data_IF_323647698021
#
_entry.id   IF_323647698021
#
_cell.length_a   1.000
_cell.length_b   1.000
_cell.length_c   1.000
_cell.angle_alpha   90.00
_cell.angle_beta   90.00
_cell.angle_gamma   90.00
#
_symmetry.space_group_name_H-M   'P 1'
#
loop_
_entity.id
_entity.type
_entity.pdbx_description
1 polymer ?
#
# COMPACT_ATOMS: atom_id res chain seq x y z
N UNK A 1 -0.54 -19.17 -9.36
CA UNK A 1 0.50 -19.17 -8.40
C UNK A 1 0.26 -18.25 -7.70
N UNK A 2 0.04 -18.10 -6.10
CA UNK A 2 -0.45 -16.96 -5.02
C UNK A 2 0.13 -16.82 -3.74
N UNK A 3 1.56 -17.44 -4.09
CA UNK A 3 2.21 -17.34 -3.27
C UNK A 3 2.90 -16.16 -2.99
N UNK A 4 3.14 -15.93 -1.48
CA UNK A 4 3.82 -14.53 -1.32
C UNK A 4 4.75 -14.58 0.29
N UNK A 5 6.19 -14.09 -0.52
CA UNK A 5 7.47 -14.61 1.19
C UNK A 5 7.74 -13.19 1.24
N UNK A 6 7.71 -12.75 2.58
CA UNK A 6 8.03 -11.63 3.58
C UNK A 6 9.63 -11.37 3.36
N UNK A 7 10.18 -10.48 3.16
CA UNK A 7 11.49 -9.91 3.34
C UNK A 7 12.29 -10.00 4.16
N UNK A 8 11.60 -10.42 5.87
CA UNK A 8 11.98 -10.75 7.03
C UNK A 8 12.58 -12.21 7.12
N UNK A 9 13.95 -11.78 7.77
CA UNK A 9 14.46 -13.23 8.35
C UNK A 9 13.96 -14.13 8.91
N UNK A 10 13.48 -15.02 8.81
CA UNK A 10 12.90 -16.40 9.27
C UNK A 10 13.08 -16.75 10.69
N UNK A 11 14.72 -16.64 11.07
CA UNK A 11 14.92 -17.29 12.09
C UNK A 11 14.77 -16.33 13.26
N UNK A 12 14.09 -14.91 13.07
CA UNK A 12 14.22 -13.77 14.30
C UNK A 12 12.73 -13.95 14.95
N UNK A 13 12.89 -14.02 16.05
CA UNK A 13 11.75 -14.46 16.82
C UNK A 13 10.79 -13.65 17.03
N UNK A 14 10.71 -12.39 16.00
CA UNK A 14 9.32 -11.17 16.19
C UNK A 14 7.94 -11.45 15.63
N UNK A 15 7.35 -11.19 16.83
CA UNK A 15 5.85 -11.43 16.24
C UNK A 15 5.03 -10.21 15.39
N UNK A 16 5.73 -8.86 15.46
CA UNK A 16 4.81 -7.89 14.47
C UNK A 16 4.46 -8.24 13.16
N UNK A 17 6.11 -8.76 12.32
CA UNK A 17 5.83 -8.93 10.70
C UNK A 17 5.16 -10.44 10.72
N UNK A 18 4.98 -11.38 11.49
CA UNK A 18 3.96 -12.36 11.66
C UNK A 18 2.23 -12.49 12.08
N UNK A 19 1.96 -11.65 12.77
CA UNK A 19 0.80 -10.79 13.44
C UNK A 19 -0.19 -10.95 11.22
N UNK A 20 -1.32 -11.31 11.50
CA UNK A 20 -2.28 -10.95 10.57
C UNK A 20 -3.09 -9.59 10.99
N UNK A 21 -2.90 -8.66 10.02
CA UNK A 21 -3.04 -7.32 10.19
C UNK A 21 -4.21 -7.11 9.33
N UNK A 22 -5.15 -5.83 9.78
CA UNK A 22 -6.35 -5.98 9.30
C UNK A 22 -6.35 -5.16 8.22
N UNK A 23 -5.44 -4.55 7.71
CA UNK A 23 -5.32 -4.12 6.53
C UNK A 23 -5.17 -4.99 5.06
N UNK A 24 -4.96 -6.52 5.57
CA UNK A 24 -4.53 -7.37 4.79
C UNK A 24 -5.87 -7.93 4.39
N UNK A 25 -7.64 -7.70 4.82
CA UNK A 25 -8.67 -7.68 4.86
C UNK A 25 -8.81 -7.91 3.10
N UNK A 26 -9.36 -9.18 2.50
CA UNK A 26 -9.59 -8.82 1.28
C UNK A 26 -8.48 -9.16 0.17
N UNK A 27 -7.23 -8.65 0.07
CA UNK A 27 -6.14 -9.11 -0.64
C UNK A 27 -5.40 -10.33 0.14
N UNK A 28 -4.99 -10.54 1.09
CA UNK A 28 -4.19 -11.67 1.70
C UNK A 28 -5.56 -12.61 2.25
N UNK A 29 -5.55 -14.17 2.14
CA UNK A 29 -6.07 -15.28 3.10
C UNK A 29 -5.45 -15.68 4.26
N UNK A 30 -6.67 -15.35 5.42
CA UNK A 30 -6.35 -14.77 6.66
C UNK A 30 -5.64 -16.69 7.28
N UNK A 31 -5.70 -17.57 6.56
CA UNK A 31 -5.21 -19.13 7.36
C UNK A 31 -4.33 -20.05 6.43
N UNK A 32 -4.24 -19.04 5.57
CA UNK A 32 -3.38 -20.24 4.50
C UNK A 32 -1.71 -19.37 4.39
N UNK A 33 -1.43 -20.13 5.73
CA UNK A 33 0.25 -19.79 5.98
C UNK A 33 0.92 -21.21 6.84
N UNK A 34 2.25 -21.71 6.11
CA UNK A 34 2.46 -22.76 6.92
C UNK A 34 2.94 -22.59 8.54
N UNK A 35 2.78 -23.61 9.06
CA UNK A 35 3.25 -23.45 10.59
C UNK A 35 4.79 -23.43 10.31
N UNK A 36 4.87 -22.96 11.98
CA UNK A 36 6.19 -23.46 12.61
C UNK A 36 7.11 -21.81 12.13
N UNK A 37 8.48 -21.77 11.69
CA UNK A 37 9.27 -20.81 11.84
C UNK A 37 8.81 -20.19 10.59
N UNK A 38 7.57 -20.38 9.65
CA UNK A 38 7.64 -19.30 8.37
C UNK A 38 6.22 -18.89 8.55
N UNK A 39 5.09 -19.11 9.69
CA UNK A 39 4.20 -18.53 10.53
C UNK A 39 3.92 -17.25 9.89
N UNK A 40 2.97 -16.55 9.39
CA UNK A 40 2.96 -15.55 9.26
C UNK A 40 3.74 -14.32 8.37
N UNK A 41 5.03 -15.32 7.91
CA UNK A 41 5.94 -14.73 6.94
C UNK A 41 5.68 -15.18 5.01
N UNK A 42 5.11 -16.45 5.07
CA UNK A 42 4.86 -17.04 3.65
C UNK A 42 3.11 -16.79 4.10
N UNK A 43 2.71 -16.13 3.14
CA UNK A 43 0.84 -15.45 3.15
C UNK A 43 1.02 -16.33 1.73
N UNK A 44 -0.90 -16.49 1.39
CA UNK A 44 -1.31 -16.37 -0.21
C UNK A 44 -2.49 -14.91 0.23
N UNK A 45 -2.24 -14.75 -1.48
CA UNK A 45 -3.53 -14.04 -1.97
C UNK A 45 -4.51 -14.59 -1.78
N UNK A 46 -5.29 -13.11 -1.58
CA UNK A 46 -7.38 -13.89 -1.76
C UNK A 46 -7.92 -13.80 -2.94
N UNK A 47 -8.84 -14.66 -3.57
CA UNK A 47 -9.34 -15.20 -4.74
C UNK A 47 -8.95 -14.01 -5.98
N UNK A 48 -9.86 -12.42 -4.93
CA UNK A 48 -10.04 -11.95 -6.27
C UNK A 48 -9.45 -10.83 -5.82
N UNK A 49 -7.93 -11.11 -5.57
CA UNK A 49 -6.83 -10.45 -5.75
C UNK A 49 -6.60 -9.66 -7.00
N UNK A 50 -6.10 -8.72 -7.26
CA UNK A 50 -5.34 -7.80 -8.27
C UNK A 50 -4.27 -7.15 -7.92
N UNK A 51 -3.22 -7.65 -8.09
CA UNK A 51 -1.94 -6.67 -8.35
C UNK A 51 -2.13 -5.82 -9.22
N UNK A 52 -1.69 -4.59 -8.77
CA UNK A 52 -1.27 -3.56 -10.01
C UNK A 52 -0.52 -3.79 -10.72
N UNK A 53 -0.28 -2.86 -11.80
CA UNK A 53 0.87 -2.85 -12.53
C UNK A 53 1.42 -1.39 -12.87
N UNK A 54 2.47 -0.97 -12.98
CA UNK A 54 2.97 0.04 -13.22
C UNK A 54 2.12 0.91 -14.66
N UNK A 55 1.63 2.32 -14.97
CA UNK A 55 1.49 3.07 -15.90
C UNK A 55 1.92 4.69 -15.64
N UNK A 56 1.54 5.29 -17.24
CA UNK A 56 1.84 6.36 -17.24
C UNK A 56 1.03 7.45 -16.54
N UNK A 57 2.36 8.23 -15.42
CA UNK A 57 1.40 9.41 -14.62
C UNK A 57 1.19 10.99 -15.48
N UNK A 58 1.61 11.04 -16.52
CA UNK A 58 1.72 12.11 -17.21
C UNK A 58 0.12 12.82 -17.07
N UNK A 59 -0.83 11.73 -17.97
CA UNK A 59 -2.52 12.11 -18.37
C UNK A 59 -3.06 12.31 -16.79
N UNK A 60 -2.67 11.47 -15.44
CA UNK A 60 -3.38 11.31 -14.75
C UNK A 60 -2.74 12.84 -13.86
N UNK A 61 -1.97 13.59 -13.95
CA UNK A 61 -1.42 14.97 -13.46
C UNK A 61 -2.29 16.04 -14.37
N UNK A 62 -1.95 15.77 -15.85
CA UNK A 62 -2.79 16.64 -16.55
C UNK A 62 -4.15 16.68 -16.54
N UNK A 63 -4.76 15.68 -15.27
CA UNK A 63 -6.56 15.20 -15.49
C UNK A 63 -6.90 16.19 -14.16
N UNK A 64 -5.90 15.66 -13.29
CA UNK A 64 -5.63 16.85 -11.54
C UNK A 64 -6.00 18.54 -11.93
N UNK A 65 -4.77 18.84 -12.64
CA UNK A 65 -4.91 20.21 -12.85
C UNK A 65 -5.94 20.55 -13.80
N UNK A 66 -6.55 19.81 -14.74
CA UNK A 66 -8.09 20.09 -15.48
C UNK A 66 -9.03 19.95 -14.18
N UNK A 67 -8.96 19.59 -13.29
CA UNK A 67 -9.83 19.51 -12.07
C UNK A 67 -10.02 20.36 -10.97
N UNK A 68 -8.82 21.37 -10.97
CA UNK A 68 -8.91 22.24 -10.63
C UNK A 68 -7.69 22.17 -9.11
N UNK A 69 -6.71 21.58 -9.39
CA UNK A 69 -5.75 21.37 -8.43
C UNK A 69 -4.50 22.45 -9.15
N UNK A 70 -3.83 23.05 -7.99
CA UNK A 70 -2.73 24.16 -8.56
C UNK A 70 -2.04 23.80 -8.45
N UNK A 71 -1.04 24.37 -8.97
CA UNK A 71 0.45 24.36 -8.55
C UNK A 71 1.27 24.78 -7.52
N UNK A 72 1.94 23.71 -6.94
CA UNK A 72 2.79 24.11 -5.35
C UNK A 72 3.49 25.76 -5.28
N UNK A 73 4.10 25.44 -6.63
CA UNK A 73 4.99 27.19 -7.01
C UNK A 73 3.96 28.32 -6.89
N UNK A 74 2.79 28.10 -7.05
CA UNK A 74 1.90 29.43 -6.57
C UNK A 74 1.36 29.56 -5.71
N UNK A 75 1.33 28.86 -4.40
CA UNK A 75 0.65 29.13 -3.36
C UNK A 75 1.77 29.39 -2.00
N UNK A 76 1.18 30.24 -1.24
CA UNK A 76 2.18 30.36 0.22
C UNK A 76 1.82 29.32 1.13
N UNK A 77 2.98 29.41 2.00
CA UNK A 77 2.81 28.48 3.19
C UNK A 77 1.58 28.68 3.89
N UNK A 78 1.04 29.75 3.81
CA UNK A 78 -0.89 29.94 4.65
C UNK A 78 -1.50 29.25 3.92
N UNK A 79 -1.83 29.02 2.30
CA UNK A 79 -2.52 28.49 1.62
C UNK A 79 -2.31 27.26 1.82
N UNK A 80 -0.97 26.26 2.04
CA UNK A 80 -0.51 25.03 2.23
C UNK A 80 -1.23 24.39 3.15
N UNK A 81 -1.06 25.58 4.43
CA UNK A 81 -1.21 24.68 5.77
C UNK A 81 -3.10 24.92 5.90
N UNK A 82 -3.79 25.85 5.20
CA UNK A 82 -4.93 26.23 5.37
C UNK A 82 -5.71 24.84 5.71
N UNK A 83 -6.60 24.72 6.44
CA UNK A 83 -7.27 23.90 6.88
C UNK A 83 -8.46 23.02 5.45
N UNK A 84 -8.66 23.64 4.60
CA UNK A 84 -9.15 23.06 3.68
C UNK A 84 -7.84 22.51 2.12
N UNK A 85 -6.88 22.92 2.83
CA UNK A 85 -6.01 22.73 1.36
C UNK A 85 -5.55 20.65 1.65
N UNK A 86 -5.37 20.48 1.18
CA UNK A 86 -4.65 18.88 0.39
C UNK A 86 -4.09 18.45 -0.31
N UNK A 87 -2.80 18.41 -0.02
CA UNK A 87 -1.34 17.68 -0.99
C UNK A 87 -1.78 16.51 -1.94
N UNK A 88 -1.32 16.64 -2.91
CA UNK A 88 -1.11 15.51 -3.85
C UNK A 88 -0.10 15.36 -3.90
N UNK A 89 0.80 14.07 -3.55
CA UNK A 89 1.98 13.17 -4.13
C UNK A 89 1.93 12.13 -4.89
#
# INVERSE_FOLDING_TARGET
MTKISSQFEKSRKVSGPRALQPSQWGMLCPSDTPEGEACGLVKNLALMTHVTTDDEEGPLISLCYSLGVEDLELLSGDDLHAQSSFLII
#
